data_IF_842174641414
#
_entry.id   IF_842174641414
#
_cell.length_a   1.000
_cell.length_b   1.000
_cell.length_c   1.000
_cell.angle_alpha   90.00
_cell.angle_beta   90.00
_cell.angle_gamma   90.00
#
_symmetry.space_group_name_H-M   'P 1'
#
loop_
_entity.id
_entity.type
_entity.pdbx_description
1 polymer ?
#
# COMPACT_ATOMS: atom_id res chain seq x y z
N UNK A 1 -22.78 -1.05 16.04
CA UNK A 1 -21.59 -0.31 15.94
C UNK A 1 -20.52 -1.68 15.67
N UNK A 2 -20.17 -1.90 14.77
CA UNK A 2 -19.06 -3.44 14.23
C UNK A 2 -17.73 -2.52 14.47
N UNK A 3 -16.63 -2.82 15.23
CA UNK A 3 -15.28 -2.64 15.71
C UNK A 3 -15.07 -3.75 14.94
N UNK A 4 -14.00 -3.26 13.16
CA UNK A 4 -13.36 -3.39 12.40
C UNK A 4 -12.16 -3.27 12.77
N UNK A 5 -11.67 -4.65 13.03
CA UNK A 5 -10.28 -5.11 12.88
C UNK A 5 -9.38 -4.79 11.95
N UNK A 6 -8.83 -3.72 11.68
CA UNK A 6 -8.25 -3.66 10.65
C UNK A 6 -6.82 -4.30 10.56
N UNK A 7 -6.67 -5.55 9.80
CA UNK A 7 -5.38 -6.61 9.02
C UNK A 7 -4.81 -5.43 7.96
N UNK A 8 -3.63 -5.58 8.36
CA UNK A 8 -2.48 -4.84 7.34
C UNK A 8 -1.94 -5.82 6.84
N UNK A 9 -2.13 -6.26 5.24
CA UNK A 9 -1.50 -6.73 4.86
C UNK A 9 -0.39 -6.29 4.17
N UNK A 10 0.81 -6.72 4.32
CA UNK A 10 2.11 -5.85 4.30
C UNK A 10 2.46 -6.41 2.62
N UNK A 11 2.20 -5.45 1.95
CA UNK A 11 3.10 -5.79 0.31
C UNK A 11 4.44 -5.28 0.81
N UNK A 12 4.83 -6.28 0.06
CA UNK A 12 6.17 -6.20 -0.50
C UNK A 12 6.37 -5.65 -1.98
N UNK A 13 6.72 -4.36 -2.36
CA UNK A 13 7.00 -3.82 -3.01
C UNK A 13 8.45 -3.93 -3.55
N UNK A 14 8.53 -4.62 -4.73
CA UNK A 14 10.31 -4.98 -5.13
C UNK A 14 10.78 -3.45 -5.80
N UNK A 15 12.41 -3.10 -4.77
CA UNK A 15 12.81 -2.48 -4.92
C UNK A 15 13.12 -1.94 -6.44
N UNK A 16 13.03 -0.99 -7.40
CA UNK A 16 13.31 -0.63 -8.54
C UNK A 16 14.33 -0.20 -8.65
N UNK A 17 15.64 -0.68 -8.99
CA UNK A 17 16.54 -0.32 -9.21
C UNK A 17 16.71 0.92 -10.13
N UNK A 18 17.22 2.17 -9.91
CA UNK A 18 17.48 3.33 -10.70
C UNK A 18 18.64 2.91 -11.97
N UNK A 19 18.34 2.78 -13.12
CA UNK A 19 19.85 2.47 -13.69
C UNK A 19 20.12 4.32 -13.96
N UNK A 20 21.18 4.53 -13.55
CA UNK A 20 22.47 5.27 -13.55
C UNK A 20 22.49 5.43 -15.17
N UNK A 21 21.89 6.65 -16.09
CA UNK A 21 22.11 6.83 -16.97
C UNK A 21 23.02 8.31 -17.39
N UNK A 22 24.38 8.17 -17.35
CA UNK A 22 24.58 9.49 -18.03
C UNK A 22 24.67 10.57 -18.43
N UNK A 23 24.82 11.41 -17.27
CA UNK A 23 23.93 12.99 -17.63
C UNK A 23 24.81 13.21 -18.65
N UNK A 24 24.45 13.24 -20.15
CA UNK A 24 24.58 13.97 -21.24
C UNK A 24 23.91 15.38 -20.90
N UNK A 25 25.42 16.66 -21.11
CA UNK A 25 25.05 17.84 -20.51
C UNK A 25 23.93 18.45 -21.38
N UNK A 26 22.56 18.95 -20.30
CA UNK A 26 21.36 19.20 -21.51
C UNK A 26 21.76 20.50 -20.95
N UNK A 27 21.03 21.27 -22.71
CA UNK A 27 20.85 22.50 -22.80
C UNK A 27 19.94 23.05 -22.39
N UNK A 28 19.27 23.52 -21.15
CA UNK A 28 17.72 24.21 -21.34
C UNK A 28 17.98 25.90 -21.43
N UNK A 29 17.90 25.80 -22.59
CA UNK A 29 17.78 27.61 -23.23
C UNK A 29 16.88 28.55 -22.58
N UNK A 30 16.98 28.37 -21.15
CA UNK A 30 16.08 29.14 -20.36
C UNK A 30 15.90 31.19 -21.38
N UNK A 31 15.00 31.16 -21.67
CA UNK A 31 14.07 32.70 -21.76
C UNK A 31 14.97 33.30 -22.70
N UNK A 32 14.36 33.16 -23.89
CA UNK A 32 14.12 34.42 -24.95
C UNK A 32 13.49 33.42 -26.18
N UNK A 33 12.46 34.39 -26.71
CA UNK A 33 11.70 33.78 -28.03
C UNK A 33 13.13 33.86 -29.24
N UNK A 34 13.76 33.02 -29.00
CA UNK A 34 15.06 32.96 -30.16
C UNK A 34 14.67 32.62 -31.46
N UNK A 35 14.82 33.79 -32.49
CA UNK A 35 14.64 32.89 -33.61
C UNK A 35 15.49 32.21 -34.42
N UNK A 36 14.33 31.04 -34.89
CA UNK A 36 15.00 29.68 -34.98
C UNK A 36 15.05 28.48 -34.37
N UNK A 37 14.60 28.90 -33.00
CA UNK A 37 14.59 27.20 -31.79
C UNK A 37 13.18 27.43 -31.97
N UNK A 38 12.57 25.71 -31.14
CA UNK A 38 11.64 25.32 -30.06
C UNK A 38 11.90 25.42 -28.60
N UNK A 39 11.23 26.48 -28.11
CA UNK A 39 11.13 27.07 -26.74
C UNK A 39 10.20 26.63 -26.19
N UNK A 40 10.39 26.86 -24.62
CA UNK A 40 9.47 26.69 -23.46
C UNK A 40 9.03 27.40 -22.44
N UNK A 41 7.91 27.97 -21.79
CA UNK A 41 8.07 28.77 -21.15
C UNK A 41 8.78 28.34 -19.42
N UNK A 42 9.28 27.18 -19.43
CA UNK A 42 9.73 26.53 -18.08
C UNK A 42 10.60 25.42 -19.01
N UNK A 43 11.85 25.49 -18.17
CA UNK A 43 12.52 24.35 -17.98
C UNK A 43 12.60 23.17 -16.52
N UNK A 44 11.59 23.44 -15.81
CA UNK A 44 11.31 22.70 -14.76
C UNK A 44 9.42 22.63 -14.55
N UNK A 45 8.64 21.56 -14.18
CA UNK A 45 7.98 21.78 -13.37
C UNK A 45 8.14 21.16 -11.65
N UNK A 46 7.50 22.47 -10.76
CA UNK A 46 7.27 21.71 -9.55
C UNK A 46 6.12 21.84 -8.63
N UNK A 47 5.53 21.03 -8.71
CA UNK A 47 4.09 20.68 -7.88
C UNK A 47 3.89 21.31 -6.59
N UNK A 48 5.16 21.14 -5.77
CA UNK A 48 4.61 21.12 -4.24
C UNK A 48 4.17 20.10 -3.37
N UNK A 49 3.67 20.61 -2.45
CA UNK A 49 3.25 19.38 -1.94
C UNK A 49 1.76 19.41 -1.97
N UNK A 50 1.24 17.69 -2.89
CA UNK A 50 -0.40 17.52 -3.31
C UNK A 50 -0.81 16.92 -1.92
N UNK A 51 -2.07 16.99 -1.50
CA UNK A 51 -2.51 15.62 -0.95
C UNK A 51 -2.73 14.21 -1.95
N UNK A 52 -2.61 13.10 -1.27
CA UNK A 52 -3.27 11.95 -2.09
C UNK A 52 -4.79 12.39 -2.08
N UNK A 53 -5.47 11.66 -3.22
CA UNK A 53 -6.30 11.84 -3.51
C UNK A 53 -7.15 13.48 -4.42
N UNK A 54 -5.69 14.13 -4.05
CA UNK A 54 -6.19 15.34 -4.43
C UNK A 54 -5.26 16.00 -6.08
N UNK A 55 -5.72 16.22 -7.05
CA UNK A 55 -4.86 16.78 -7.97
C UNK A 55 -4.06 18.35 -8.19
N UNK A 56 -3.22 18.53 -8.51
CA UNK A 56 -2.53 20.09 -9.13
C UNK A 56 -1.93 19.94 -10.35
N UNK A 57 -2.39 20.78 -11.42
CA UNK A 57 -1.97 21.20 -12.69
C UNK A 57 -1.08 22.21 -12.83
N UNK A 58 0.08 21.98 -13.72
CA UNK A 58 0.53 22.98 -14.81
C UNK A 58 0.82 23.13 -15.85
N UNK A 59 1.28 23.89 -16.23
CA UNK A 59 0.61 24.57 -17.90
C UNK A 59 2.02 24.84 -18.97
N UNK A 60 2.36 23.66 -19.53
CA UNK A 60 4.08 23.80 -20.63
C UNK A 60 3.53 24.82 -21.59
N UNK A 61 3.97 25.54 -22.32
CA UNK A 61 3.44 26.17 -23.58
C UNK A 61 4.90 25.70 -24.24
N UNK A 62 4.52 25.39 -25.57
CA UNK A 62 5.58 25.00 -26.51
C UNK A 62 5.50 26.03 -27.52
N UNK A 63 6.61 26.55 -27.56
CA UNK A 63 6.44 27.62 -28.61
C UNK A 63 7.34 27.15 -30.15
N UNK A 64 7.29 27.18 -31.44
CA UNK A 64 7.57 26.76 -32.38
C UNK A 64 8.37 28.15 -33.33
N UNK A 65 9.50 28.74 -32.43
CA UNK A 65 10.30 29.55 -33.17
C UNK A 65 10.91 29.33 -34.61
N UNK A 66 10.90 28.36 -34.98
CA UNK A 66 11.67 28.65 -36.39
C UNK A 66 10.92 28.79 -37.42
N UNK A 67 11.05 27.98 -38.47
CA UNK A 67 10.61 28.65 -39.89
C UNK A 67 10.09 27.27 -40.55
N UNK A 68 9.72 26.49 -39.59
CA UNK A 68 9.83 25.16 -39.99
C UNK A 68 8.65 24.34 -39.39
N UNK A 69 7.39 23.78 -40.07
CA UNK A 69 6.01 23.31 -39.16
C UNK A 69 6.42 22.33 -38.44
N UNK A 70 5.76 22.09 -37.42
CA UNK A 70 6.59 20.75 -36.71
C UNK A 70 5.41 19.69 -36.80
N UNK A 71 5.83 18.53 -36.36
CA UNK A 71 4.76 17.17 -36.42
C UNK A 71 4.57 16.68 -35.25
N UNK A 72 3.41 16.78 -34.62
CA UNK A 72 3.26 16.52 -33.33
C UNK A 72 2.21 14.82 -33.23
N UNK A 73 2.82 14.50 -33.88
CA UNK A 73 2.19 12.87 -34.31
C UNK A 73 2.19 11.92 -32.72
N UNK A 74 3.56 12.10 -32.19
CA UNK A 74 3.39 11.61 -31.00
C UNK A 74 3.14 12.47 -29.37
N UNK A 75 2.30 11.91 -28.95
CA UNK A 75 2.02 12.52 -27.72
C UNK A 75 2.86 13.09 -26.66
N UNK A 76 2.45 13.68 -25.59
CA UNK A 76 3.63 13.99 -24.60
C UNK A 76 3.62 12.38 -23.64
N UNK A 77 4.29 12.19 -23.22
CA UNK A 77 4.52 10.92 -22.30
C UNK A 77 5.29 11.28 -20.81
N UNK A 78 5.06 10.10 -20.15
CA UNK A 78 5.76 9.95 -19.22
C UNK A 78 5.62 8.51 -18.91
N UNK A 79 6.72 7.78 -17.72
CA UNK A 79 6.72 6.52 -17.38
C UNK A 79 5.93 6.35 -16.43
N UNK A 80 5.18 7.42 -15.18
CA UNK A 80 4.17 6.66 -14.71
C UNK A 80 2.76 7.53 -14.54
N UNK A 81 2.35 7.01 -14.18
CA UNK A 81 0.78 7.55 -14.02
C UNK A 81 0.14 8.19 -13.22
N UNK A 82 1.47 9.14 -12.63
CA UNK A 82 1.04 10.65 -11.47
C UNK A 82 1.38 11.46 -11.93
N UNK A 83 2.36 11.49 -13.10
CA UNK A 83 2.55 12.77 -13.75
C UNK A 83 1.40 12.53 -15.63
N UNK A 84 0.40 12.98 -15.52
CA UNK A 84 -0.27 13.10 -16.59
C UNK A 84 -0.38 14.10 -18.01
N UNK A 85 0.18 14.48 -18.56
CA UNK A 85 0.37 15.14 -19.83
C UNK A 85 -1.46 15.04 -20.51
N UNK A 86 -1.77 16.08 -21.17
CA UNK A 86 -2.71 16.33 -21.58
C UNK A 86 -2.46 15.51 -23.16
N UNK A 87 -3.54 15.32 -24.25
CA UNK A 87 -2.90 15.33 -25.62
C UNK A 87 -2.96 16.08 -26.12
N UNK A 88 -1.85 16.06 -27.48
CA UNK A 88 -2.26 17.57 -28.28
C UNK A 88 -3.44 17.67 -28.82
N UNK A 89 -3.45 18.95 -29.22
CA UNK A 89 -4.72 19.49 -30.02
C UNK A 89 -5.02 19.50 -31.23
N UNK A 90 -3.51 19.27 -31.68
CA UNK A 90 -3.36 19.47 -33.10
C UNK A 90 -2.26 18.08 -33.21
N UNK A 91 -2.04 17.86 -34.61
CA UNK A 91 -1.46 17.42 -34.95
C UNK A 91 0.11 18.35 -35.72
N UNK A 92 -0.08 19.04 -35.97
CA UNK A 92 1.10 20.06 -36.84
C UNK A 92 1.01 21.20 -35.78
N UNK A 93 2.31 22.17 -35.47
CA UNK A 93 2.63 23.37 -35.01
C UNK A 93 3.21 24.18 -36.04
N UNK A 94 2.40 25.52 -37.03
CA UNK A 94 2.90 26.18 -37.24
C UNK A 94 4.17 27.18 -36.78
N UNK A 95 4.75 27.89 -37.58
CA UNK A 95 5.92 28.42 -37.66
C UNK A 95 5.01 29.98 -36.87
N UNK A 96 6.19 30.38 -35.84
CA UNK A 96 5.64 31.25 -34.51
C UNK A 96 4.23 31.16 -34.15
N UNK A 97 4.08 30.15 -33.89
CA UNK A 97 2.71 29.58 -33.10
C UNK A 97 3.30 28.85 -32.08
N UNK A 98 2.45 28.49 -31.32
CA UNK A 98 2.49 27.59 -29.58
C UNK A 98 1.24 26.30 -29.37
N UNK A 99 1.68 25.82 -28.85
CA UNK A 99 0.71 24.66 -28.58
C UNK A 99 0.66 24.23 -26.55
N UNK A 100 -0.19 24.11 -26.29
CA UNK A 100 -0.53 24.00 -24.34
C UNK A 100 -0.83 22.85 -24.57
N UNK A 101 0.71 22.19 -23.53
CA UNK A 101 0.26 20.58 -22.52
C UNK A 101 -0.26 21.04 -21.16
N UNK A 102 -0.96 20.67 -20.78
CA UNK A 102 -1.50 20.58 -19.54
C UNK A 102 -0.66 19.04 -19.11
N UNK A 103 -0.08 19.49 -17.51
CA UNK A 103 0.48 18.54 -16.95
C UNK A 103 -0.32 18.34 -15.53
N UNK A 104 -0.88 17.08 -15.12
CA UNK A 104 -1.71 17.08 -14.18
C UNK A 104 -0.95 15.82 -13.17
N UNK A 105 -0.30 16.06 -12.01
CA UNK A 105 0.30 15.85 -10.88
C UNK A 105 -1.17 15.30 -9.60
N UNK A 106 -0.95 13.66 -9.65
CA UNK A 106 -1.80 12.64 -8.82
C UNK A 106 -1.69 12.07 -8.36
N UNK A 107 -1.23 12.07 -7.09
CA UNK A 107 -0.01 11.44 -6.51
C UNK A 107 -0.57 10.57 -5.19
N UNK A 108 -0.30 9.05 -5.08
CA UNK A 108 -0.58 7.78 -5.07
C UNK A 108 -0.29 7.83 -3.21
N UNK A 109 0.70 8.09 -3.45
CA UNK A 109 1.84 7.56 -2.28
C UNK A 109 2.41 8.83 -1.60
N UNK A 110 2.74 8.89 0.17
CA UNK A 110 3.04 9.54 0.78
C UNK A 110 4.67 9.66 0.70
N UNK A 111 4.98 10.24 -0.44
CA UNK A 111 6.61 10.40 -1.00
C UNK A 111 6.93 11.29 -2.03
N UNK A 112 8.28 11.77 -2.12
CA UNK A 112 8.51 12.65 -3.15
C UNK A 112 8.60 11.63 -4.74
N UNK A 113 8.05 12.76 -5.91
CA UNK A 113 7.88 12.10 -7.17
C UNK A 113 8.85 13.00 -7.95
N UNK A 114 9.45 12.33 -9.01
CA UNK A 114 10.95 12.94 -9.67
C UNK A 114 10.43 11.81 -11.30
N UNK A 115 10.57 12.54 -12.42
CA UNK A 115 10.22 12.00 -13.03
C UNK A 115 10.68 13.00 -14.42
N UNK A 116 10.38 12.65 -15.78
CA UNK A 116 10.84 13.51 -17.10
C UNK A 116 9.16 13.29 -17.95
N UNK A 117 8.61 14.66 -18.20
CA UNK A 117 7.83 14.43 -19.45
C UNK A 117 8.61 14.78 -20.40
N UNK A 118 8.31 13.77 -22.05
CA UNK A 118 8.86 13.86 -23.32
C UNK A 118 7.86 13.48 -23.99
N UNK A 119 8.10 15.08 -24.74
CA UNK A 119 7.62 15.25 -26.36
C UNK A 119 8.62 15.09 -26.86
N UNK A 120 7.90 14.07 -27.91
CA UNK A 120 9.09 13.70 -29.27
C UNK A 120 8.07 14.54 -30.55
N UNK A 121 8.97 15.50 -30.91
CA UNK A 121 8.33 16.42 -32.26
C UNK A 121 9.29 15.51 -33.60
N UNK A 122 8.62 14.68 -34.69
CA UNK A 122 9.30 14.01 -35.66
C UNK A 122 10.10 14.48 -36.49
N UNK A 123 10.19 15.77 -36.88
CA UNK A 123 11.09 16.76 -37.55
C UNK A 123 11.77 17.70 -36.70
N UNK A 124 12.21 17.08 -35.49
CA UNK A 124 12.93 18.46 -34.76
C UNK A 124 14.35 17.18 -34.44
N UNK A 125 15.23 18.11 -34.08
CA UNK A 125 16.49 17.09 -34.11
C UNK A 125 16.47 16.47 -32.46
N UNK A 126 15.83 16.90 -31.46
CA UNK A 126 15.97 16.56 -30.00
C UNK A 126 14.40 16.82 -29.55
N UNK A 127 13.90 15.56 -28.78
CA UNK A 127 12.85 15.76 -27.99
C UNK A 127 12.61 16.81 -27.07
N UNK A 128 11.38 17.71 -26.63
CA UNK A 128 11.12 18.21 -25.29
C UNK A 128 11.09 17.35 -24.52
N UNK A 129 12.30 17.77 -23.21
CA UNK A 129 12.26 16.72 -22.03
C UNK A 129 12.41 18.02 -20.72
N UNK A 130 11.38 17.55 -19.97
CA UNK A 130 10.75 18.84 -18.75
C UNK A 130 10.82 17.82 -17.58
N UNK A 131 11.86 18.01 -16.83
CA UNK A 131 11.99 17.34 -14.96
C UNK A 131 10.73 17.80 -14.55
N UNK A 132 10.02 17.28 -13.94
CA UNK A 132 8.75 17.22 -13.16
C UNK A 132 9.05 16.78 -11.44
N UNK A 133 8.61 17.66 -10.91
CA UNK A 133 8.65 17.02 -9.27
C UNK A 133 8.03 17.32 -8.77
N UNK A 134 7.27 16.56 -7.73
CA UNK A 134 5.94 16.88 -6.22
C UNK A 134 6.13 15.96 -5.34
N UNK A 135 5.67 16.27 -4.14
CA UNK A 135 5.26 15.45 -3.33
C UNK A 135 3.71 15.07 -2.70
N UNK A 136 3.82 13.76 -3.24
CA UNK A 136 2.31 13.04 -1.95
C UNK A 136 2.07 13.26 -0.76
N UNK A 137 1.00 14.01 -0.31
CA UNK A 137 1.04 14.19 0.89
C UNK A 137 -0.39 13.45 1.74
N UNK A 138 0.10 12.28 2.69
CA UNK A 138 -0.87 11.73 3.34
C UNK A 138 -1.44 12.41 4.29
N UNK A 139 -2.77 12.43 4.98
CA UNK A 139 -3.19 13.08 6.04
C UNK A 139 -2.19 13.36 7.00
N UNK A 140 -2.00 14.45 8.05
CA UNK A 140 -1.57 14.80 8.65
C UNK A 140 -0.97 13.86 10.04
N UNK A 141 -1.90 12.61 10.30
CA UNK A 141 -1.86 11.50 10.84
C UNK A 141 -0.54 10.91 10.86
N UNK A 142 -0.27 10.26 9.21
CA UNK A 142 0.84 10.07 8.71
C UNK A 142 1.97 10.53 7.93
N UNK A 143 1.91 11.91 8.86
CA UNK A 143 3.07 12.93 8.06
C UNK A 143 5.02 12.58 8.17
N UNK A 144 4.79 11.18 9.45
CA UNK A 144 5.80 10.87 10.07
C UNK A 144 6.64 9.41 8.89
N UNK A 145 5.92 9.16 8.09
CA UNK A 145 6.11 8.16 7.34
C UNK A 145 6.36 9.03 5.50
N UNK A 146 6.36 10.06 5.73
CA UNK A 146 6.67 10.89 3.96
C UNK A 146 8.05 10.35 3.72
N UNK A 147 8.50 9.99 2.55
CA UNK A 147 9.21 9.47 1.74
C UNK A 147 10.12 8.63 2.48
N UNK A 148 9.57 7.82 3.62
CA UNK A 148 10.51 6.37 4.51
C UNK A 148 10.26 5.11 3.69
N UNK A 149 10.85 4.61 3.82
CA UNK A 149 10.65 3.29 3.12
C UNK A 149 11.55 1.89 4.34
N UNK A 150 11.15 0.51 4.01
CA UNK A 150 11.83 -0.21 4.65
C UNK A 150 12.26 -0.13 6.39
N UNK A 151 13.18 -0.49 7.10
CA UNK A 151 13.62 -0.40 7.85
C UNK A 151 13.88 1.34 8.45
N UNK A 152 13.41 2.08 7.63
CA UNK A 152 13.18 3.76 8.34
C UNK A 152 11.71 4.23 8.47
N UNK A 153 10.61 3.00 7.86
CA UNK A 153 9.82 3.45 7.47
C UNK A 153 8.96 2.51 8.85
N UNK A 154 9.99 1.05 9.41
CA UNK A 154 9.47 0.02 10.16
C UNK A 154 9.86 1.15 11.65
N UNK A 155 10.88 2.37 11.60
CA UNK A 155 11.45 3.03 12.62
C UNK A 155 10.35 3.24 13.06
N UNK A 156 9.78 4.52 12.09
CA UNK A 156 8.77 5.18 12.54
C UNK A 156 7.61 4.89 12.64
N UNK A 157 7.03 3.76 12.37
CA UNK A 157 5.70 3.10 12.77
C UNK A 157 5.22 3.19 13.94
N UNK A 158 6.04 3.11 14.98
CA UNK A 158 6.08 3.12 16.86
C UNK A 158 5.43 4.20 16.84
N UNK A 159 5.96 5.30 16.34
CA UNK A 159 5.40 7.08 16.36
C UNK A 159 3.87 7.67 16.28
N UNK A 160 3.55 6.46 15.16
CA UNK A 160 1.87 6.70 14.90
C UNK A 160 0.65 6.72 16.01
N UNK A 161 1.34 5.41 16.76
CA UNK A 161 0.63 5.05 17.87
C UNK A 161 0.84 4.94 19.37
N UNK A 162 1.15 6.56 20.01
CA UNK A 162 1.40 6.71 20.73
C UNK A 162 0.35 5.73 22.06
N UNK A 163 1.28 5.57 23.14
CA UNK A 163 0.32 4.96 24.46
C UNK A 163 0.10 3.30 24.20
N UNK A 164 1.06 2.61 23.06
CA UNK A 164 1.04 1.28 22.88
C UNK A 164 1.27 0.57 24.45
N UNK A 165 0.44 -0.23 25.05
CA UNK A 165 0.69 -0.86 26.47
C UNK A 165 1.06 -2.17 26.25
N UNK A 166 1.94 -2.98 26.39
CA UNK A 166 2.60 -4.42 26.48
C UNK A 166 1.99 -4.91 27.53
N UNK A 167 0.66 -5.36 27.41
CA UNK A 167 0.19 -6.28 28.80
C UNK A 167 0.74 -7.59 28.87
N UNK A 168 1.57 -7.82 28.09
CA UNK A 168 2.67 -9.18 27.81
C UNK A 168 1.60 -10.70 27.38
N UNK A 169 1.65 -11.26 27.17
CA UNK A 169 1.13 -12.82 27.25
C UNK A 169 -0.31 -12.80 27.89
N UNK A 170 0.02 -13.34 29.24
CA UNK A 170 -1.33 -13.46 29.86
C UNK A 170 -2.43 -12.26 30.37
N UNK A 171 -2.01 -11.15 30.10
CA UNK A 171 -2.63 -9.58 30.14
C UNK A 171 -2.88 -9.56 28.69
N UNK A 172 -2.60 -10.04 27.56
CA UNK A 172 -3.57 -9.38 26.40
C UNK A 172 -4.35 -10.68 26.28
N UNK A 173 -4.47 -12.16 26.96
CA UNK A 173 -5.79 -12.85 26.88
C UNK A 173 -6.37 -13.00 27.69
N UNK A 174 -6.73 -12.15 29.20
CA UNK A 174 -7.14 -12.02 30.14
C UNK A 174 -7.85 -10.82 29.21
N UNK A 175 -7.49 -9.90 28.72
CA UNK A 175 -8.57 -8.83 28.10
C UNK A 175 -9.15 -9.51 27.05
N UNK A 176 -8.20 -10.14 25.85
CA UNK A 176 -9.26 -11.11 24.82
C UNK A 176 -10.49 -11.63 25.42
N UNK A 177 -10.61 -12.46 26.53
CA UNK A 177 -11.39 -13.58 27.12
C UNK A 177 -11.84 -12.58 27.71
N UNK A 178 -11.60 -11.90 28.38
CA UNK A 178 -12.63 -10.63 29.32
C UNK A 178 -13.68 -9.58 28.70
N UNK A 179 -13.30 -9.24 27.58
CA UNK A 179 -13.87 -8.02 27.61
C UNK A 179 -13.65 -8.29 25.64
N UNK A 180 -12.90 -8.47 24.85
CA UNK A 180 -12.86 -8.05 23.57
C UNK A 180 -13.89 -9.11 22.77
N UNK A 181 -13.46 -10.53 22.95
CA UNK A 181 -13.90 -11.30 22.09
C UNK A 181 -15.22 -11.67 22.81
N UNK A 182 -15.42 -11.51 24.53
CA UNK A 182 -16.65 -12.01 25.18
C UNK A 182 -18.03 -11.08 24.46
N UNK A 183 -19.05 -11.86 24.81
CA UNK A 183 -19.89 -11.61 23.61
C UNK A 183 -21.54 -11.76 24.62
N UNK A 184 -22.00 -10.72 25.14
CA UNK A 184 -23.17 -11.62 25.80
C UNK A 184 -23.17 -12.76 27.16
N UNK A 185 -21.56 -12.26 27.86
CA UNK A 185 -21.16 -13.20 28.94
C UNK A 185 -20.66 -14.47 28.52
N UNK A 186 -20.26 -14.80 26.85
CA UNK A 186 -19.82 -15.55 26.50
C UNK A 186 -18.78 -15.71 25.17
N UNK A 187 -18.18 -16.87 25.50
CA UNK A 187 -16.84 -16.70 24.75
C UNK A 187 -17.28 -17.70 23.36
N UNK A 188 -16.82 -17.38 22.31
CA UNK A 188 -17.12 -18.35 21.13
C UNK A 188 -15.70 -18.54 20.44
N UNK A 189 -15.51 -19.63 19.79
CA UNK A 189 -14.72 -20.24 19.14
C UNK A 189 -14.58 -19.92 17.79
N UNK A 190 -13.74 -19.25 17.33
CA UNK A 190 -13.28 -18.74 15.80
C UNK A 190 -13.41 -19.43 14.96
N UNK A 191 -13.10 -21.08 14.91
CA UNK A 191 -12.67 -22.22 14.20
C UNK A 191 -14.04 -23.18 14.34
N UNK A 192 -14.85 -23.41 15.20
CA UNK A 192 -15.75 -24.52 15.91
C UNK A 192 -17.55 -23.70 15.81
N UNK A 193 -17.25 -22.51 16.01
CA UNK A 193 -17.83 -21.98 16.68
C UNK A 193 -18.53 -22.63 17.98
N UNK A 194 -17.80 -23.25 18.54
CA UNK A 194 -18.45 -23.39 20.12
C UNK A 194 -18.25 -22.42 21.29
N UNK A 195 -19.37 -22.48 21.69
CA UNK A 195 -19.86 -21.24 22.68
C UNK A 195 -19.46 -21.78 24.60
N UNK A 196 -19.06 -20.84 24.97
CA UNK A 196 -19.02 -21.23 26.37
C UNK A 196 -19.56 -19.85 27.14
N UNK A 197 -19.84 -20.14 28.24
CA UNK A 197 -19.92 -19.00 29.10
C UNK A 197 -19.24 -18.68 30.22
N UNK A 198 -18.91 -17.43 29.67
CA UNK A 198 -17.53 -16.25 30.51
C UNK A 198 -18.18 -15.34 30.96
N UNK A 199 -18.01 -14.57 32.27
CA UNK A 199 -18.81 -13.77 32.46
C UNK A 199 -17.91 -12.42 31.96
N UNK A 200 -18.31 -11.36 31.83
CA UNK A 200 -17.71 -10.71 31.20
C UNK A 200 -16.91 -9.53 32.36
N UNK A 201 -15.98 -9.36 31.75
CA UNK A 201 -14.60 -8.61 32.77
C UNK A 201 -14.05 -9.76 33.74
N UNK A 202 -14.25 -11.38 32.97
CA UNK A 202 -13.31 -11.95 33.72
C UNK A 202 -11.84 -11.82 33.18
N UNK A 203 -11.06 -12.03 34.56
CA UNK A 203 -9.49 -12.26 34.08
C UNK A 203 -8.92 -13.47 33.66
N UNK A 204 -9.45 -14.06 33.65
CA UNK A 204 -8.97 -15.63 33.33
C UNK A 204 -8.56 -15.46 32.28
N UNK A 205 -7.10 -16.65 32.35
CA UNK A 205 -6.55 -16.66 31.09
C UNK A 205 -6.51 -17.75 30.20
N UNK A 206 -7.17 -18.71 30.78
CA UNK A 206 -7.70 -19.94 30.58
C UNK A 206 -8.93 -20.60 30.83
N UNK A 207 -9.74 -20.20 29.75
CA UNK A 207 -11.49 -20.39 30.11
C UNK A 207 -11.63 -22.19 29.14
N UNK A 208 -11.20 -23.30 29.57
CA UNK A 208 -11.27 -25.04 29.62
C UNK A 208 -12.75 -24.87 29.05
N UNK A 209 -12.79 -25.88 27.64
CA UNK A 209 -11.87 -26.00 26.67
C UNK A 209 -11.77 -25.17 26.28
N UNK A 210 -12.11 -23.72 25.96
CA UNK A 210 -11.27 -22.81 24.85
C UNK A 210 -9.65 -22.41 25.54
N UNK A 211 -8.96 -22.28 24.05
CA UNK A 211 -7.72 -21.85 23.98
C UNK A 211 -7.03 -20.86 23.34
N UNK A 212 -5.83 -20.22 23.17
CA UNK A 212 -5.45 -18.90 22.45
C UNK A 212 -4.69 -19.24 21.17
N UNK A 213 -5.84 -18.95 19.96
CA UNK A 213 -5.04 -18.94 18.81
C UNK A 213 -4.18 -17.88 18.40
N UNK A 214 -3.05 -18.05 17.93
CA UNK A 214 -2.31 -17.58 17.32
C UNK A 214 -2.14 -17.19 15.77
N UNK A 215 -2.94 -16.65 15.17
CA UNK A 215 -2.83 -16.16 13.63
C UNK A 215 -2.20 -16.32 13.06
N UNK A 216 -0.90 -15.78 13.17
CA UNK A 216 0.53 -15.64 12.97
C UNK A 216 1.12 -16.52 14.47
N UNK A 217 1.69 -17.91 13.79
CA UNK A 217 2.07 -18.30 14.87
C UNK A 217 3.47 -17.85 15.93
N UNK A 218 3.43 -18.23 16.99
CA UNK A 218 4.43 -17.58 18.02
C UNK A 218 5.77 -18.35 17.53
N UNK A 219 6.01 -19.39 16.53
CA UNK A 219 7.17 -19.66 16.18
C UNK A 219 8.08 -18.87 15.65
N UNK A 220 6.92 -17.90 14.62
CA UNK A 220 7.73 -17.39 13.82
C UNK A 220 8.38 -16.12 14.32
N UNK A 221 7.98 -15.54 15.35
CA UNK A 221 9.15 -14.89 16.16
C UNK A 221 9.59 -15.22 17.54
N UNK A 222 9.91 -16.52 17.93
CA UNK A 222 10.51 -17.07 19.27
C UNK A 222 9.48 -16.81 20.56
N UNK A 223 8.42 -16.61 20.21
CA UNK A 223 7.56 -16.07 21.77
C UNK A 223 7.85 -15.10 21.68
N UNK A 224 7.83 -13.97 21.32
CA UNK A 224 8.89 -12.78 22.11
C UNK A 224 7.81 -11.63 22.00
N UNK A 225 7.84 -10.72 23.41
CA UNK A 225 6.95 -9.92 23.25
C UNK A 225 7.23 -8.71 22.72
N UNK A 226 6.42 -7.78 22.29
CA UNK A 226 4.68 -7.69 22.54
C UNK A 226 4.31 -8.52 21.40
N UNK A 227 4.48 -9.36 20.61
CA UNK A 227 4.09 -9.79 19.43
C UNK A 227 2.88 -11.39 20.15
N UNK A 228 3.70 -12.10 20.82
CA UNK A 228 3.06 -12.93 22.18
C UNK A 228 1.35 -12.66 22.35
N UNK A 229 1.60 -11.61 23.15
CA UNK A 229 0.44 -10.74 23.82
C UNK A 229 -0.30 -10.09 22.78
N UNK A 230 0.02 -9.75 21.43
CA UNK A 230 -0.62 -8.59 20.65
C UNK A 230 -1.91 -9.30 19.79
N UNK A 231 -3.15 -8.51 21.20
CA UNK A 231 -4.57 -8.92 20.91
C UNK A 231 -5.15 -8.63 19.74
N UNK A 232 -4.25 -7.92 18.63
CA UNK A 232 -5.12 -8.01 17.07
C UNK A 232 -5.00 -9.42 16.09
N UNK A 233 -4.18 -10.40 16.74
CA UNK A 233 -3.93 -11.64 16.18
C UNK A 233 -4.04 -12.93 17.26
N UNK A 234 -4.65 -12.58 18.03
CA UNK A 234 -5.24 -13.51 19.54
C UNK A 234 -6.49 -13.54 19.18
N UNK A 235 -6.80 -15.01 19.09
CA UNK A 235 -8.51 -15.06 19.21
C UNK A 235 -8.62 -16.30 20.13
N UNK A 236 -10.29 -16.13 20.49
CA UNK A 236 -10.56 -17.79 21.26
C UNK A 236 -10.74 -18.72 20.18
N UNK A 237 -10.35 -19.88 20.74
CA UNK A 237 -10.95 -21.37 19.61
C UNK A 237 -10.91 -22.50 20.63
N UNK A 238 -11.61 -23.78 19.86
CA UNK A 238 -11.19 -24.86 21.07
C UNK A 238 -10.08 -25.29 20.72
N UNK A 239 -9.57 -25.86 21.93
CA UNK A 239 -8.50 -26.62 21.73
C UNK A 239 -8.03 -27.41 21.35
N UNK A 240 -9.34 -28.38 20.66
CA UNK A 240 -8.99 -29.57 19.35
C UNK A 240 -8.69 -29.08 18.37
N UNK A 241 -9.51 -27.83 17.94
CA UNK A 241 -9.43 -27.17 16.44
C UNK A 241 -8.36 -26.34 16.75
N UNK A 242 -7.40 -26.08 17.69
CA UNK A 242 -6.27 -25.14 17.29
C UNK A 242 -4.96 -25.92 17.31
N UNK A 243 -5.07 -27.41 17.92
CA UNK A 243 -4.12 -28.51 18.09
C UNK A 243 -4.55 -29.13 16.29
N UNK A 244 -5.37 -29.04 15.77
CA UNK A 244 -5.81 -29.21 13.94
C UNK A 244 -5.22 -27.93 13.44
N UNK A 245 -5.00 -27.23 13.74
CA UNK A 245 -4.67 -25.93 13.15
C UNK A 245 -3.34 -25.83 13.07
N UNK A 246 -2.59 -26.26 14.11
CA UNK A 246 -0.90 -26.32 14.35
C UNK A 246 -0.57 -25.08 13.78
N UNK A 247 0.47 -24.93 12.72
CA UNK A 247 1.27 -23.94 12.25
C UNK A 247 0.63 -24.31 10.08
N UNK A 248 -0.21 -24.95 10.29
CA UNK A 248 -0.47 -25.30 8.71
C UNK A 248 -1.08 -23.61 7.99
N UNK A 249 -0.73 -23.48 6.87
CA UNK A 249 -0.71 -22.05 6.48
C UNK A 249 -2.70 -22.55 6.18
N UNK A 250 -3.35 -21.12 6.11
CA UNK A 250 -4.38 -20.31 5.89
C UNK A 250 -4.67 -21.12 4.48
N UNK A 251 -5.69 -21.45 3.82
CA UNK A 251 -6.12 -21.64 2.65
C UNK A 251 -7.45 -22.50 2.19
N UNK A 252 -7.68 -22.62 1.07
CA UNK A 252 -9.15 -23.53 0.90
C UNK A 252 -8.91 -24.61 0.75
N UNK A 253 -9.29 -25.41 1.23
CA UNK A 253 -9.12 -27.13 1.23
C UNK A 253 -10.32 -27.37 0.45
N UNK A 254 -9.78 -28.36 -0.94
CA UNK A 254 -10.30 -28.77 -2.08
C UNK A 254 -10.39 -30.70 -1.68
N UNK A 255 -9.43 -31.10 -1.56
CA UNK A 255 -9.44 -32.73 -0.92
C UNK A 255 -9.15 -32.87 -0.13
N UNK A 256 -9.02 -34.46 0.05
CA UNK A 256 -8.28 -34.97 1.35
C UNK A 256 -8.62 -34.78 2.34
N UNK A 257 -9.91 -34.36 3.12
CA UNK A 257 -9.96 -33.78 4.25
C UNK A 257 -9.66 -34.68 5.15
N UNK A 258 -8.51 -33.99 6.28
CA UNK A 258 -8.71 -35.35 6.80
C UNK A 258 -9.20 -34.57 9.17
N UNK A 259 -9.74 -33.67 8.97
CA UNK A 259 -10.51 -33.31 10.10
C UNK A 259 -11.39 -32.00 9.91
N UNK A 260 -12.78 -31.88 9.83
CA UNK A 260 -13.65 -30.98 9.58
C UNK A 260 -14.35 -30.82 11.03
N UNK A 261 -14.91 -29.72 11.39
CA UNK A 261 -15.69 -29.20 12.38
C UNK A 261 -15.91 -27.76 12.56
N UNK A 262 -17.57 -27.60 12.94
CA UNK A 262 -17.96 -26.02 12.53
C UNK A 262 -17.71 -25.43 11.50
N UNK A 263 -17.61 -25.73 10.32
CA UNK A 263 -17.18 -25.45 9.29
C UNK A 263 -15.92 -24.92 8.78
N UNK A 264 -15.02 -25.57 9.78
CA UNK A 264 -12.84 -25.15 9.80
C UNK A 264 -13.30 -26.97 8.81
N UNK A 265 -12.12 -26.79 8.45
CA UNK A 265 -11.67 -28.00 7.58
C UNK A 265 -9.90 -27.87 8.13
N UNK A 266 -9.16 -29.13 7.63
CA UNK A 266 -7.97 -29.54 7.61
C UNK A 266 -7.61 -30.63 6.61
N UNK A 267 -7.21 -30.40 5.58
CA UNK A 267 -6.86 -31.38 4.24
C UNK A 267 -5.85 -30.71 3.36
N UNK A 268 -6.06 -30.83 1.86
CA UNK A 268 -4.74 -30.45 0.68
C UNK A 268 -5.50 -29.34 0.02
N UNK A 269 -4.93 -28.26 -0.03
CA UNK A 269 -5.36 -27.52 -1.71
C UNK A 269 -4.82 -28.14 -2.55
N UNK A 270 -5.55 -27.12 -3.86
CA UNK A 270 -5.16 -27.55 -5.43
C UNK A 270 -3.89 -28.23 -5.58
N UNK A 271 -2.78 -27.72 -4.97
CA UNK A 271 -1.95 -28.02 -5.49
C UNK A 271 -1.03 -28.96 -4.18
N UNK A 272 -2.04 -30.09 -3.61
CA UNK A 272 -1.77 -31.00 -2.76
C UNK A 272 -1.17 -30.58 -1.34
N UNK A 273 -1.16 -29.07 -1.29
CA UNK A 273 -0.32 -28.60 0.21
C UNK A 273 -1.31 -28.90 1.22
N UNK A 274 -0.53 -29.43 2.19
CA UNK A 274 -1.74 -29.59 3.45
C UNK A 274 -1.99 -28.37 4.04
N UNK A 275 -3.50 -27.55 4.43
CA UNK A 275 -4.02 -26.12 4.60
C UNK A 275 -4.69 -26.32 5.82
N UNK A 276 -5.18 -25.28 6.41
CA UNK A 276 -6.76 -25.24 7.21
C UNK A 276 -7.40 -24.44 6.76
N UNK A 277 -8.51 -24.32 6.52
CA UNK A 277 -9.46 -23.66 6.13
C UNK A 277 -10.05 -23.29 7.51
N UNK A 278 -10.46 -21.89 7.79
CA UNK A 278 -11.28 -21.54 9.14
C UNK A 278 -12.31 -21.26 8.47
N UNK A 279 -13.34 -21.62 9.58
CA UNK A 279 -15.11 -21.27 8.97
C UNK A 279 -15.19 -20.12 8.76
N UNK A 280 -16.16 -20.27 7.50
CA UNK A 280 -16.66 -19.03 6.60
C UNK A 280 -16.17 -17.68 7.06
N UNK A 281 -17.51 -17.56 8.62
CA UNK A 281 -17.31 -16.63 9.51
C UNK A 281 -15.67 -15.92 10.17
N UNK A 282 -15.04 -16.98 10.10
CA UNK A 282 -13.81 -15.86 10.48
C UNK A 282 -12.75 -15.82 9.44
N UNK A 283 -13.00 -16.30 8.17
CA UNK A 283 -12.19 -15.68 7.02
C UNK A 283 -11.15 -14.82 7.03
N UNK A 284 -12.05 -13.57 7.02
CA UNK A 284 -11.76 -12.11 6.84
C UNK A 284 -10.57 -11.58 8.13
N UNK A 285 -10.79 -12.33 8.92
CA UNK A 285 -9.89 -12.11 10.47
C UNK A 285 -9.08 -12.73 10.43
N UNK A 286 -9.34 -13.53 9.68
CA UNK A 286 -7.25 -14.83 9.70
C UNK A 286 -6.52 -13.97 8.37
N UNK A 287 -7.10 -13.41 7.94
CA UNK A 287 -6.62 -13.17 6.55
C UNK A 287 -5.75 -11.59 6.31
#
# INVERSE_FOLDING_TARGET
MRNFRKIWVGYVLSAAALPLLAIVPFRTDLNILSPGYVTTNASQFSFGDVNLGSDSQQTLVIYNGTTDTLDLAVAPTTTSPVFQPSQWTTTTLFPLDSIVVGVTFSPTSNIAYQEFLVAEILNCDRPIVMPLTGNGRAESYYALTFNTFGEELKSVMPNLFPGKIDLGYNGGRAKMYGFIDNHNDSLTGVYTGFTQYWPYGSTGTFPDPINCEHTWPQSYFNEENPMRGDINHLFPTHMDANSRRSNYAFGNVVQNITWQDGGSKLGQNNYSEIVFEPRDGHKGDAA
#
